data_IF_078362065145
#
_entry.id   IF_078362065145
#
_cell.length_a   1.000
_cell.length_b   1.000
_cell.length_c   1.000
_cell.angle_alpha   90.00
_cell.angle_beta   90.00
_cell.angle_gamma   90.00
#
_symmetry.space_group_name_H-M   'P 1'
#
loop_
_entity.id
_entity.type
_entity.pdbx_description
1 polymer ?
#
# COMPACT_ATOMS: atom_id res chain seq x y z
N UNK A 1 7.92 11.26 0.68
CA UNK A 1 8.08 10.33 -0.02
C UNK A 1 9.89 9.43 0.00
N UNK A 2 10.35 10.10 1.35
CA UNK A 2 11.67 9.22 1.07
C UNK A 2 12.46 8.96 2.72
N UNK A 3 13.15 8.32 2.76
CA UNK A 3 14.42 8.13 3.55
C UNK A 3 15.51 7.80 3.10
N UNK A 4 16.49 8.68 2.75
CA UNK A 4 17.55 7.96 2.12
C UNK A 4 19.18 8.66 2.76
N UNK A 5 20.02 7.48 2.93
CA UNK A 5 21.41 7.27 3.02
C UNK A 5 21.29 7.09 4.91
N UNK A 6 22.07 7.62 5.63
CA UNK A 6 22.30 7.73 7.08
C UNK A 6 21.22 8.42 7.69
N UNK A 7 20.13 8.12 7.67
CA UNK A 7 19.09 8.77 8.14
C UNK A 7 18.39 8.68 9.78
N UNK A 8 19.44 8.16 10.56
CA UNK A 8 19.37 7.76 12.22
C UNK A 8 18.20 6.64 12.20
N UNK A 9 17.74 7.05 13.34
CA UNK A 9 16.74 5.89 14.30
C UNK A 9 15.15 6.60 13.56
N UNK A 10 14.32 6.01 13.14
CA UNK A 10 12.72 6.00 12.86
C UNK A 10 11.84 6.75 14.13
N UNK A 11 11.52 7.76 14.63
CA UNK A 11 10.29 8.25 15.31
C UNK A 11 9.45 7.02 15.62
N UNK A 12 8.79 7.51 16.89
CA UNK A 12 7.97 6.09 17.00
C UNK A 12 6.14 6.94 16.05
N UNK A 13 6.37 8.17 15.89
CA UNK A 13 5.03 8.21 15.47
C UNK A 13 4.96 8.47 13.83
N UNK A 14 6.09 8.14 13.66
CA UNK A 14 6.31 8.37 11.85
C UNK A 14 5.71 6.97 11.33
N UNK A 15 4.89 7.57 10.10
CA UNK A 15 4.51 6.61 9.18
C UNK A 15 5.34 6.50 8.05
N UNK A 16 5.68 5.02 7.76
CA UNK A 16 6.64 5.30 6.63
C UNK A 16 5.94 5.34 5.16
N UNK A 17 5.73 5.63 4.27
CA UNK A 17 5.35 5.82 3.02
C UNK A 17 6.49 5.47 2.07
N UNK A 18 6.13 4.16 1.14
CA UNK A 18 6.90 3.80 -0.04
C UNK A 18 6.11 3.55 -1.28
N UNK A 19 6.76 3.84 -2.63
CA UNK A 19 5.89 3.71 -3.36
C UNK A 19 6.64 3.20 -4.68
N UNK A 20 6.47 2.21 -5.10
CA UNK A 20 7.20 1.37 -6.49
C UNK A 20 6.37 1.94 -7.77
N UNK A 21 7.05 1.80 -8.96
CA UNK A 21 6.73 1.94 -10.02
C UNK A 21 7.30 0.86 -10.79
N UNK A 22 6.68 -0.03 -11.71
CA UNK A 22 7.07 -0.57 -12.69
C UNK A 22 5.98 -1.71 -13.51
N UNK A 23 6.44 -1.82 -14.67
CA UNK A 23 5.99 -2.58 -16.00
C UNK A 23 4.63 -2.25 -15.72
N UNK A 24 3.54 -3.59 -15.89
CA UNK A 24 2.18 -2.90 -16.11
C UNK A 24 1.36 -3.61 -14.81
N UNK A 25 2.22 -3.10 -13.16
CA UNK A 25 1.53 -3.25 -12.09
C UNK A 25 0.02 -2.28 -12.03
N UNK A 26 -0.87 -2.82 -12.03
CA UNK A 26 -2.22 -2.40 -12.14
C UNK A 26 -2.07 -1.71 -10.73
N UNK A 27 -2.06 -1.91 -9.13
CA UNK A 27 -1.64 -1.18 -8.06
C UNK A 27 -1.48 -2.62 -7.27
N UNK A 28 -0.84 -2.39 -6.10
CA UNK A 28 -0.35 -2.88 -5.18
C UNK A 28 -0.68 -1.89 -3.68
N UNK A 29 -0.91 -2.16 -2.30
CA UNK A 29 -1.20 -1.85 -1.26
C UNK A 29 -0.52 -2.18 -0.56
N UNK A 30 0.33 -2.33 0.28
CA UNK A 30 0.47 -3.00 1.64
C UNK A 30 0.75 -2.36 2.97
N UNK A 31 -0.13 -2.61 3.70
CA UNK A 31 0.06 -1.28 5.34
C UNK A 31 0.61 -3.47 6.12
N UNK A 32 2.07 -2.56 7.00
CA UNK A 32 2.84 -3.29 7.70
C UNK A 32 2.52 -3.12 8.96
N UNK A 33 2.15 -3.43 9.96
CA UNK A 33 2.11 -3.56 11.47
C UNK A 33 3.43 -3.80 12.18
N UNK A 34 4.40 -3.43 12.57
CA UNK A 34 6.01 -4.84 12.83
C UNK A 34 5.65 -3.90 14.50
N UNK A 35 5.85 -5.37 14.98
CA UNK A 35 6.43 -5.32 16.44
C UNK A 35 7.91 -6.47 16.53
N UNK A 36 7.90 -6.46 17.73
CA UNK A 36 9.17 -7.08 18.32
C UNK A 36 8.95 -8.76 18.25
N UNK A 37 9.35 -9.05 16.89
CA UNK A 37 9.33 -10.58 16.79
C UNK A 37 8.46 -11.11 15.78
N UNK A 38 7.47 -10.16 15.75
CA UNK A 38 6.16 -10.51 14.60
C UNK A 38 6.04 -9.31 14.03
N UNK A 39 4.92 -9.72 12.88
CA UNK A 39 4.59 -8.71 11.70
C UNK A 39 3.33 -9.24 11.22
N UNK A 40 2.41 -8.33 11.25
CA UNK A 40 0.91 -8.77 10.68
C UNK A 40 0.66 -7.19 9.05
N UNK A 41 0.36 -8.09 8.21
CA UNK A 41 0.34 -7.29 6.56
C UNK A 41 -0.99 -7.54 6.14
N UNK A 42 -1.68 -6.33 5.62
CA UNK A 42 -2.69 -6.31 5.03
C UNK A 42 -2.20 -5.35 3.61
N UNK A 43 -2.71 -6.50 2.53
CA UNK A 43 -2.35 -5.82 1.05
C UNK A 43 -3.51 -6.35 -0.01
N UNK A 44 -3.75 -5.14 -0.66
CA UNK A 44 -4.64 -5.14 -1.73
C UNK A 44 -3.72 -4.71 -2.93
N UNK A 45 -3.98 -5.86 -3.51
CA UNK A 45 -3.72 -6.18 -5.06
C UNK A 45 -5.04 -6.39 -5.81
N UNK A 46 -5.23 -5.33 -7.04
CA UNK A 46 -5.31 -5.27 -7.84
C UNK A 46 -5.19 -6.11 -9.51
N UNK A 47 -5.77 -6.96 -9.94
CA UNK A 47 -5.05 -8.10 -10.98
C UNK A 47 -5.74 -7.09 -12.54
N UNK A 48 -6.76 -5.91 -12.16
CA UNK A 48 -7.44 -5.18 -13.48
C UNK A 48 -7.85 -4.28 -12.84
N UNK A 49 -8.29 -3.24 -13.93
CA UNK A 49 -8.94 -1.99 -13.63
C UNK A 49 -10.48 -2.26 -13.43
N UNK A 50 -10.78 -3.35 -14.07
CA UNK A 50 -12.48 -3.67 -14.36
C UNK A 50 -13.26 -3.76 -12.66
N UNK A 51 -11.87 -4.08 -11.41
CA UNK A 51 -13.34 -3.92 -10.43
C UNK A 51 -13.54 -2.69 -10.12
N UNK A 52 -12.93 -1.46 -10.46
CA UNK A 52 -13.00 -0.17 -10.20
C UNK A 52 -14.63 0.11 -10.78
N UNK A 53 -14.46 -0.49 -12.40
CA UNK A 53 -15.51 -0.36 -12.78
C UNK A 53 -16.70 -0.82 -12.37
N UNK A 54 -16.69 -2.17 -12.05
CA UNK A 54 -17.97 -2.93 -11.06
C UNK A 54 -18.24 -2.40 -10.38
N UNK A 55 -17.10 -1.80 -9.29
CA UNK A 55 -18.07 -1.27 -8.00
C UNK A 55 -18.33 0.14 -8.34
N UNK A 56 -18.07 1.25 -9.56
CA UNK A 56 -19.13 2.26 -9.36
C UNK A 56 -20.29 1.95 -10.43
N UNK A 57 -20.65 0.86 -10.99
CA UNK A 57 -21.92 0.71 -12.02
C UNK A 57 -22.54 0.08 -10.43
N UNK A 58 -22.18 -1.39 -9.24
CA UNK A 58 -22.70 -1.14 -8.57
C UNK A 58 -23.19 -0.50 -7.67
N UNK A 59 -22.32 0.28 -7.57
CA UNK A 59 -22.81 1.48 -6.12
C UNK A 59 -24.10 2.47 -6.58
N UNK A 60 -23.81 2.79 -8.39
CA UNK A 60 -24.87 3.53 -9.33
C UNK A 60 -26.19 3.06 -8.61
N UNK A 61 -26.51 1.43 -8.94
CA UNK A 61 -27.52 0.79 -8.25
C UNK A 61 -28.54 0.30 -6.98
N UNK A 62 -27.24 1.43 -6.55
CA UNK A 62 -27.52 0.64 -4.64
C UNK A 62 -28.50 1.72 -4.65
#
# INVERSE_FOLDING_TARGET
>A
YHREGMCGERPHEEIGMQTVRGGDIVGEHTVYFVGMGERIELTHRAMSRDMFARGAVRAAGW
#
